data_IF_426784747662
#
_entry.id   IF_426784747662
#
_cell.length_a   1.000
_cell.length_b   1.000
_cell.length_c   1.000
_cell.angle_alpha   90.00
_cell.angle_beta   90.00
_cell.angle_gamma   90.00
#
_symmetry.space_group_name_H-M   'P 1'
#
loop_
_entity.id
_entity.type
_entity.pdbx_description
1 polymer ?
#
# COMPACT_ATOMS: atom_id res chain seq x y z
N UNK A 1 30.63 -16.28 26.33
CA UNK A 1 29.95 -15.60 26.79
C UNK A 1 30.81 -14.83 27.68
N UNK A 2 31.54 -13.63 27.45
CA UNK A 2 32.65 -13.62 28.09
C UNK A 2 31.49 -12.25 29.17
N UNK A 3 31.93 -11.92 29.90
CA UNK A 3 31.39 -10.71 31.51
C UNK A 3 32.12 -9.25 30.82
N UNK A 4 31.37 -8.61 30.41
CA UNK A 4 31.30 -7.09 30.32
C UNK A 4 31.56 -6.30 31.51
N UNK A 5 31.67 -7.18 32.97
CA UNK A 5 31.68 -6.65 34.16
C UNK A 5 32.61 -6.27 34.42
N UNK A 6 33.26 -4.71 34.46
CA UNK A 6 34.13 -3.95 35.01
C UNK A 6 35.30 -3.77 33.83
N UNK A 7 34.68 -3.68 32.50
CA UNK A 7 35.36 -2.96 31.40
C UNK A 7 34.66 -1.58 31.49
N UNK A 8 35.70 -0.55 30.86
CA UNK A 8 34.90 0.76 31.07
C UNK A 8 34.43 0.65 28.89
N UNK A 9 33.32 1.54 29.19
CA UNK A 9 32.65 1.84 27.82
C UNK A 9 33.77 1.77 26.16
N UNK A 10 33.88 1.39 25.91
CA UNK A 10 34.21 1.45 24.53
C UNK A 10 33.44 3.18 23.71
N UNK A 11 32.72 3.45 23.85
CA UNK A 11 31.93 4.41 23.62
C UNK A 11 31.97 5.81 24.60
N UNK A 12 32.83 6.14 25.08
CA UNK A 12 32.91 7.40 25.96
C UNK A 12 31.99 8.96 26.15
N UNK A 13 32.11 8.66 24.44
CA UNK A 13 31.01 9.98 23.91
C UNK A 13 29.19 9.51 24.24
N UNK A 14 28.54 10.46 25.15
CA UNK A 14 27.12 10.55 25.85
C UNK A 14 26.02 11.28 24.64
N UNK A 15 26.74 11.65 23.42
CA UNK A 15 26.19 11.97 21.97
C UNK A 15 25.13 11.50 21.55
N UNK A 16 23.89 11.79 21.79
CA UNK A 16 22.88 11.46 21.39
C UNK A 16 22.67 11.58 19.93
N UNK A 17 22.49 10.81 19.37
CA UNK A 17 22.04 10.79 17.73
C UNK A 17 21.18 11.51 17.23
N UNK A 18 19.86 11.41 18.03
CA UNK A 18 18.64 11.90 17.91
C UNK A 18 18.50 12.15 19.35
N UNK A 19 18.26 13.72 19.62
CA UNK A 19 17.33 13.90 20.87
C UNK A 19 16.09 14.20 20.63
N UNK A 20 15.26 13.64 21.56
CA UNK A 20 14.07 13.65 21.77
C UNK A 20 12.95 14.71 21.98
N UNK A 21 14.09 15.93 22.98
CA UNK A 21 13.93 17.31 23.34
C UNK A 21 14.13 17.91 22.14
N UNK A 22 14.79 17.65 20.76
CA UNK A 22 15.03 18.30 19.41
C UNK A 22 14.09 18.26 18.57
N UNK A 23 13.07 17.67 18.92
CA UNK A 23 12.22 17.00 17.90
C UNK A 23 11.13 18.58 17.63
N UNK A 24 11.08 18.87 16.42
CA UNK A 24 10.03 19.76 16.92
C UNK A 24 8.91 19.65 16.16
N UNK A 25 8.32 18.08 15.76
CA UNK A 25 6.93 17.73 15.49
C UNK A 25 6.20 16.90 16.40
N UNK A 26 5.49 16.95 16.83
CA UNK A 26 4.68 15.84 18.44
C UNK A 26 4.41 14.67 17.51
N UNK A 27 4.96 13.82 18.61
CA UNK A 27 4.59 12.58 17.64
C UNK A 27 2.92 12.08 17.20
N UNK A 28 2.09 12.74 18.19
CA UNK A 28 0.79 12.87 17.97
C UNK A 28 0.52 13.18 16.28
N UNK A 29 1.28 14.89 16.33
CA UNK A 29 1.10 15.74 14.62
C UNK A 29 1.22 14.70 13.69
N UNK A 30 2.92 13.88 14.05
CA UNK A 30 3.18 12.97 13.02
C UNK A 30 2.53 12.33 12.74
N UNK A 31 2.09 11.24 13.49
CA UNK A 31 1.09 10.06 13.37
C UNK A 31 -0.16 10.69 12.71
N UNK A 32 -0.94 11.80 13.15
CA UNK A 32 -1.88 12.48 12.64
C UNK A 32 -1.65 12.71 11.14
N UNK A 33 -0.39 13.40 10.44
CA UNK A 33 -0.39 12.96 9.17
C UNK A 33 -0.14 12.47 8.24
N UNK A 34 0.77 11.50 8.77
CA UNK A 34 0.76 10.17 8.66
C UNK A 34 -0.43 9.64 8.42
N UNK A 35 -1.12 9.06 9.34
CA UNK A 35 -2.98 8.86 9.38
C UNK A 35 -3.61 9.55 8.45
N UNK A 36 -3.75 11.00 8.01
CA UNK A 36 -4.13 11.41 6.96
C UNK A 36 -3.72 11.39 5.88
N UNK A 37 -2.44 11.00 5.40
CA UNK A 37 -2.12 10.90 4.57
C UNK A 37 -2.47 9.27 4.10
N UNK A 38 -2.65 9.03 4.74
CA UNK A 38 -2.91 7.06 4.72
C UNK A 38 -4.50 7.21 5.17
N UNK A 39 -5.12 7.82 5.59
CA UNK A 39 -6.96 7.70 5.75
C UNK A 39 -7.51 8.45 4.42
N UNK A 40 -6.83 8.18 3.07
CA UNK A 40 -7.61 8.06 1.64
C UNK A 40 -6.92 6.69 1.24
N UNK A 41 -6.78 5.89 1.98
CA UNK A 41 -6.74 3.93 1.91
C UNK A 41 -7.88 3.48 2.28
N UNK A 42 -9.26 4.18 1.97
CA UNK A 42 -10.97 4.00 2.39
C UNK A 42 -10.91 2.85 1.16
N UNK A 43 -11.66 1.45 1.38
CA UNK A 43 -11.84 0.90 0.58
C UNK A 43 -13.02 1.37 0.12
N UNK A 44 -14.06 1.71 0.67
CA UNK A 44 -15.50 2.22 0.05
C UNK A 44 -15.47 3.17 -1.99
N UNK A 45 -14.44 3.93 -1.55
CA UNK A 45 -13.95 4.83 -2.36
C UNK A 45 -13.88 4.78 -3.74
N UNK A 46 -12.91 3.08 -3.64
CA UNK A 46 -12.51 2.24 -4.90
C UNK A 46 -13.65 1.40 -5.17
N UNK A 47 -14.69 1.15 -4.61
CA UNK A 47 -15.83 0.15 -4.71
C UNK A 47 -16.39 0.34 -6.25
N UNK A 48 -16.34 1.37 -6.24
CA UNK A 48 -16.85 2.33 -7.75
C UNK A 48 -15.99 1.71 -9.22
N UNK A 49 -14.81 1.64 -9.12
CA UNK A 49 -13.90 1.68 -10.12
C UNK A 49 -13.47 0.12 -10.17
N UNK A 50 -13.17 -0.49 -8.60
CA UNK A 50 -13.99 -1.93 -8.98
C UNK A 50 -14.65 -2.81 -9.54
N UNK A 51 -15.83 -2.20 -9.18
CA UNK A 51 -16.95 -3.02 -9.92
C UNK A 51 -16.85 -2.65 -11.55
N UNK A 52 -15.85 -1.34 -11.99
CA UNK A 52 -15.93 -1.30 -13.45
C UNK A 52 -14.97 -2.37 -13.51
N UNK A 53 -13.55 -2.60 -12.87
CA UNK A 53 -12.46 -3.52 -13.39
C UNK A 53 -12.98 -4.95 -13.16
N UNK A 54 -13.81 -5.53 -12.58
CA UNK A 54 -14.36 -6.62 -11.95
C UNK A 54 -15.62 -6.74 -12.83
N UNK A 55 -16.06 -7.91 -12.48
CA UNK A 55 -17.37 -8.38 -12.65
C UNK A 55 -17.90 -8.86 -11.48
N UNK A 56 -19.28 -8.75 -10.62
CA UNK A 56 -20.20 -9.19 -9.80
C UNK A 56 -20.24 -10.35 -9.92
N UNK A 57 -20.02 -11.14 -8.44
CA UNK A 57 -20.23 -12.26 -8.17
C UNK A 57 -21.37 -13.35 -9.02
N UNK A 58 -22.82 -12.13 -9.12
CA UNK A 58 -24.03 -12.79 -9.25
C UNK A 58 -23.82 -12.56 -10.38
N UNK A 59 -23.59 -12.23 -11.71
CA UNK A 59 -22.80 -11.80 -12.87
C UNK A 59 -22.49 -13.24 -13.45
N UNK A 60 -20.93 -13.68 -13.36
CA UNK A 60 -20.14 -14.69 -12.98
C UNK A 60 -19.68 -15.51 -11.74
N UNK A 61 -20.62 -16.32 -11.67
CA UNK A 61 -20.53 -17.34 -10.71
C UNK A 61 -18.85 -18.29 -10.83
N UNK A 62 -19.31 -18.67 -12.20
CA UNK A 62 -18.23 -20.14 -12.66
C UNK A 62 -16.76 -19.04 -12.73
N UNK A 63 -17.06 -18.07 -12.61
CA UNK A 63 -15.54 -16.95 -12.80
C UNK A 63 -14.59 -17.10 -11.62
N UNK A 64 -13.38 -16.79 -11.83
CA UNK A 64 -12.28 -16.94 -10.86
C UNK A 64 -12.78 -15.57 -10.03
N UNK A 65 -12.06 -16.07 -8.59
CA UNK A 65 -12.32 -14.81 -7.70
C UNK A 65 -10.94 -13.95 -8.11
N UNK A 66 -11.59 -12.39 -7.78
CA UNK A 66 -10.74 -11.15 -8.54
C UNK A 66 -9.89 -11.38 -7.08
N UNK A 67 -9.99 -11.91 -5.77
CA UNK A 67 -9.13 -11.85 -4.85
C UNK A 67 -8.03 -12.95 -5.18
N UNK A 68 -8.39 -14.27 -5.04
CA UNK A 68 -7.36 -15.19 -5.66
C UNK A 68 -6.74 -14.50 -6.67
N UNK A 69 -6.92 -13.96 -8.41
CA UNK A 69 -6.49 -13.58 -9.11
C UNK A 69 -5.51 -12.54 -8.60
N UNK A 70 -5.63 -11.36 -7.88
CA UNK A 70 -5.37 -10.59 -7.55
C UNK A 70 -3.55 -10.89 -6.54
N UNK A 71 -3.73 -11.83 -5.78
CA UNK A 71 -2.86 -12.65 -5.04
C UNK A 71 -2.03 -13.40 -5.40
N UNK A 72 -2.32 -13.96 -6.65
CA UNK A 72 -1.26 -15.20 -7.82
C UNK A 72 -0.67 -13.96 -8.74
N UNK A 73 -1.26 -12.79 -9.19
CA UNK A 73 -0.25 -11.93 -9.96
C UNK A 73 0.45 -10.89 -9.40
N UNK A 74 0.45 -10.86 -7.58
CA UNK A 74 0.79 -9.78 -6.69
C UNK A 74 2.00 -9.26 -7.30
N UNK A 75 3.29 -9.90 -7.09
CA UNK A 75 4.68 -10.29 -7.92
C UNK A 75 4.72 -9.25 -9.21
N UNK A 76 3.76 -9.79 -9.96
CA UNK A 76 4.14 -8.84 -11.52
C UNK A 76 3.96 -7.97 -11.55
N UNK A 77 2.49 -7.34 -10.83
CA UNK A 77 1.85 -6.25 -11.10
C UNK A 77 2.62 -5.25 -10.27
N UNK A 78 3.30 -5.74 -8.62
CA UNK A 78 4.49 -4.78 -7.72
C UNK A 78 5.41 -4.60 -8.76
N UNK A 79 5.67 -5.07 -9.36
CA UNK A 79 7.37 -5.30 -10.14
C UNK A 79 6.65 -4.24 -11.22
N UNK A 80 6.26 -4.54 -11.95
CA UNK A 80 5.46 -3.60 -13.35
C UNK A 80 5.07 -2.24 -12.59
N UNK A 81 4.72 -2.01 -11.49
CA UNK A 81 4.33 -0.58 -10.72
C UNK A 81 5.62 0.09 -10.05
N UNK A 82 6.10 -0.62 -9.57
CA UNK A 82 7.26 0.52 -8.77
C UNK A 82 8.01 0.53 -9.97
N UNK A 83 8.35 -0.33 -10.93
CA UNK A 83 9.66 0.27 -11.96
C UNK A 83 8.97 1.12 -12.60
N UNK A 84 7.86 1.44 -12.92
CA UNK A 84 7.29 2.66 -13.53
C UNK A 84 7.28 3.72 -13.24
N UNK A 85 6.63 3.75 -11.75
CA UNK A 85 6.25 4.93 -11.27
C UNK A 85 7.82 5.72 -10.27
N UNK A 86 8.41 4.55 -9.61
CA UNK A 86 9.51 5.02 -8.97
C UNK A 86 8.72 4.72 -7.35
N UNK A 87 7.48 4.16 -7.18
CA UNK A 87 7.14 4.29 -5.71
C UNK A 87 7.80 3.31 -4.96
N UNK A 88 8.01 3.63 -3.96
CA UNK A 88 8.64 2.00 -2.89
C UNK A 88 7.81 0.72 -2.96
N UNK A 89 7.91 -0.43 -3.06
CA UNK A 89 7.28 -1.62 -3.07
C UNK A 89 6.41 -1.97 -1.94
N UNK A 90 6.93 -1.40 -0.81
CA UNK A 90 6.08 -1.35 0.18
C UNK A 90 4.32 -0.67 -0.16
N UNK A 91 4.75 0.69 -0.28
CA UNK A 91 3.23 1.30 -0.62
C UNK A 91 2.42 0.90 -1.15
N UNK A 92 2.84 0.41 -2.60
CA UNK A 92 2.12 -0.22 -3.97
C UNK A 92 1.56 -1.51 -3.11
N UNK A 93 2.51 -2.77 -2.17
CA UNK A 93 1.77 -3.75 -1.87
C UNK A 93 1.00 -3.44 -0.49
N UNK A 94 1.35 -2.83 -0.24
CA UNK A 94 0.25 -1.98 0.95
C UNK A 94 -1.64 -1.78 0.21
N UNK A 95 -1.70 -0.70 -0.72
CA UNK A 95 -2.30 -0.46 -1.78
C UNK A 95 -3.16 -1.99 -2.12
N UNK A 96 -2.11 -2.50 -3.03
CA UNK A 96 -2.51 -3.59 -3.60
C UNK A 96 -3.20 -4.68 -2.70
N UNK A 97 -2.83 -4.75 -1.66
CA UNK A 97 -3.29 -5.60 -0.47
C UNK A 97 -4.25 -5.38 -0.09
N UNK A 98 -5.13 -3.82 0.15
CA UNK A 98 -6.25 -3.35 0.91
C UNK A 98 -7.37 -3.35 -0.55
N UNK A 99 -7.10 -2.88 -2.00
CA UNK A 99 -7.90 -3.63 -2.99
C UNK A 99 -8.19 -4.73 -3.07
N UNK A 100 -7.45 -6.22 -2.75
CA UNK A 100 -7.44 -7.54 -2.90
C UNK A 100 -8.67 -7.82 -2.00
N UNK A 101 -8.51 -7.64 -0.59
CA UNK A 101 -9.18 -7.41 0.60
C UNK A 101 -10.45 -6.92 0.50
N UNK A 102 -10.47 -5.87 0.13
CA UNK A 102 -12.08 -5.13 -0.51
C UNK A 102 -13.08 -6.10 -1.77
N UNK A 103 -12.05 -6.48 -2.87
CA UNK A 103 -12.43 -7.69 -3.95
C UNK A 103 -13.39 -8.67 -3.60
N UNK A 104 -12.57 -9.50 -2.15
CA UNK A 104 -13.07 -10.18 -1.21
C UNK A 104 -14.65 -9.88 -0.66
N UNK A 105 -14.45 -8.91 -0.01
CA UNK A 105 -15.84 -8.50 0.42
C UNK A 105 -16.99 -8.16 -0.47
N UNK A 106 -16.64 -7.78 -1.52
CA UNK A 106 -17.55 -7.30 -3.11
C UNK A 106 -17.83 -8.65 -3.23
N UNK A 107 -17.17 -9.57 -3.18
CA UNK A 107 -17.26 -11.17 -3.91
C UNK A 107 -17.17 -11.12 -5.84
N UNK A 108 -15.91 -10.20 -6.12
CA UNK A 108 -15.74 -9.60 -7.58
C UNK A 108 -15.10 -10.73 -8.10
N UNK A 109 -15.20 -10.56 -8.97
CA UNK A 109 -14.88 -11.70 -10.24
C UNK A 109 -14.10 -11.41 -11.42
N UNK A 110 -13.00 -12.29 -11.59
CA UNK A 110 -12.39 -11.76 -13.43
C UNK A 110 -13.28 -11.58 -14.37
N UNK A 111 -13.17 -10.35 -14.86
CA UNK A 111 -14.33 -10.32 -16.10
C UNK A 111 -13.23 -11.16 -17.54
N UNK A 112 -12.08 -10.82 -17.72
CA UNK A 112 -11.21 -11.23 -19.31
C UNK A 112 -9.98 -11.15 -18.49
N UNK A 113 -9.29 -11.71 -19.91
CA UNK A 113 -7.38 -11.62 -19.73
C UNK A 113 -6.99 -10.48 -19.70
N UNK A 114 -7.72 -9.32 -19.90
CA UNK A 114 -7.44 -7.82 -19.60
C UNK A 114 -7.33 -7.17 -18.79
N UNK A 115 -7.91 -8.00 -17.35
CA UNK A 115 -8.20 -7.62 -16.41
C UNK A 115 -7.24 -7.36 -15.67
N UNK A 116 -5.97 -8.41 -15.67
CA UNK A 116 -3.92 -7.69 -15.49
C UNK A 116 -3.73 -6.65 -15.50
N UNK A 117 -4.18 -6.21 -17.55
CA UNK A 117 -3.58 -5.08 -17.61
C UNK A 117 -4.26 -3.49 -17.20
N UNK A 118 -5.05 -4.09 -16.98
CA UNK A 118 -6.19 -2.81 -16.38
C UNK A 118 -5.82 -2.40 -14.93
N UNK A 119 -5.79 -3.58 -13.90
CA UNK A 119 -5.79 -3.21 -12.77
C UNK A 119 -4.11 -2.98 -12.24
N UNK A 120 -2.93 -3.14 -13.45
CA UNK A 120 -2.12 -2.75 -13.30
C UNK A 120 -1.81 -1.18 -13.32
N UNK A 121 -2.73 -1.03 -14.86
CA UNK A 121 -3.06 0.39 -15.41
C UNK A 121 -2.97 1.22 -13.96
N UNK A 122 -4.25 1.09 -13.97
CA UNK A 122 -5.36 1.23 -12.46
C UNK A 122 -4.23 1.84 -11.34
N UNK A 123 -3.87 0.97 -10.15
CA UNK A 123 -2.78 0.75 -9.84
C UNK A 123 -1.69 1.96 -9.83
N UNK A 124 -1.13 1.84 -11.43
CA UNK A 124 0.15 2.74 -11.71
C UNK A 124 -0.31 4.39 -11.71
N UNK A 125 -1.67 4.55 -11.98
CA UNK A 125 -2.23 5.67 -11.87
C UNK A 125 -2.59 6.11 -11.28
N UNK A 126 -2.85 5.37 -9.58
CA UNK A 126 -3.03 5.72 -8.19
C UNK A 126 -1.98 5.78 -7.77
N UNK A 127 -0.82 5.23 -7.77
CA UNK A 127 0.67 5.42 -7.54
C UNK A 127 0.88 6.43 -7.80
N UNK A 128 1.11 7.13 -9.38
CA UNK A 128 1.40 8.17 -9.83
C UNK A 128 0.83 9.79 -9.33
N UNK A 129 -0.55 9.25 -8.96
CA UNK A 129 -1.07 10.62 -8.16
C UNK A 129 -1.01 11.11 -6.98
N UNK A 130 -0.72 10.03 -5.99
CA UNK A 130 -0.03 9.64 -4.88
C UNK A 130 0.97 10.61 -4.52
N UNK A 131 2.25 10.02 -5.51
CA UNK A 131 3.56 10.60 -5.74
C UNK A 131 2.97 12.31 -5.79
N UNK A 132 2.44 12.67 -7.37
CA UNK A 132 2.22 13.85 -7.18
C UNK A 132 0.91 14.89 -6.28
N UNK A 133 0.65 14.63 -5.52
CA UNK A 133 -0.83 14.99 -5.21
C UNK A 133 -0.20 14.84 -3.58
N UNK A 134 0.09 13.52 -3.22
CA UNK A 134 0.15 13.13 -1.77
C UNK A 134 -1.68 12.49 -1.44
N UNK A 135 -2.49 12.38 -2.70
CA UNK A 135 -3.45 11.38 -2.36
C UNK A 135 -3.91 10.69 -3.87
N UNK A 136 -4.20 9.63 -3.34
CA UNK A 136 -4.86 8.70 -4.14
C UNK A 136 -5.90 8.94 -5.52
N UNK A 137 -6.67 9.76 -4.57
CA UNK A 137 -7.73 10.43 -6.01
C UNK A 137 -8.46 11.81 -5.43
N UNK A 138 -8.87 13.01 -6.64
CA UNK A 138 -9.22 13.93 -6.11
C UNK A 138 -10.96 13.47 -5.55
N UNK A 139 -11.30 14.17 -4.12
CA UNK A 139 -12.44 14.35 -4.04
C UNK A 139 -13.42 14.61 -5.07
#
# INVERSE_FOLDING_TARGET
MERLAGRPPLALSRAKICEASRLRSRLELYYKKRRRLYAQDFPDFFDSDLRRLFADGSAAPAAERAASFLRRSRKSILEAVSVWTGEPKFTVSRLLRALTERCGDLDLRVRNDATALEITAYLATLASHYRLTGRFKKS
#
